data_IF_697537687048
#
_entry.id   IF_697537687048
#
_cell.length_a   1.000
_cell.length_b   1.000
_cell.length_c   1.000
_cell.angle_alpha   90.00
_cell.angle_beta   90.00
_cell.angle_gamma   90.00
#
_symmetry.space_group_name_H-M   'P 1'
#
loop_
_entity.id
_entity.type
_entity.pdbx_description
1 polymer ?
#
# COMPACT_ATOMS: atom_id res chain seq x y z
N UNK A 1 -37.95 -23.72 49.51
CA UNK A 1 -36.84 -23.94 49.25
C UNK A 1 -36.63 -25.83 49.49
N UNK A 2 -36.28 -26.08 48.60
CA UNK A 2 -35.49 -27.49 48.21
C UNK A 2 -35.09 -28.14 47.32
N UNK A 3 -33.61 -27.48 46.55
CA UNK A 3 -33.47 -28.10 45.12
C UNK A 3 -32.34 -29.03 45.02
N UNK A 4 -32.12 -30.07 44.79
CA UNK A 4 -30.95 -30.85 44.76
C UNK A 4 -31.49 -31.98 44.02
N UNK A 5 -30.55 -32.80 43.03
CA UNK A 5 -29.55 -32.78 41.95
C UNK A 5 -29.84 -33.81 40.73
N UNK A 6 -28.87 -33.16 39.91
CA UNK A 6 -28.14 -33.80 38.99
C UNK A 6 -28.53 -34.40 37.98
N UNK A 7 -29.09 -34.09 36.83
CA UNK A 7 -28.92 -35.22 35.71
C UNK A 7 -27.95 -34.68 34.55
N UNK A 8 -26.59 -35.71 34.71
CA UNK A 8 -25.32 -35.36 33.85
C UNK A 8 -25.94 -36.26 32.31
N UNK A 9 -25.61 -36.08 31.29
CA UNK A 9 -25.76 -36.86 29.81
C UNK A 9 -25.91 -35.31 29.13
N UNK A 10 -24.60 -35.30 28.22
CA UNK A 10 -24.11 -36.34 27.36
C UNK A 10 -23.29 -35.32 26.94
N UNK A 11 -21.61 -35.65 27.16
CA UNK A 11 -20.65 -35.39 25.98
C UNK A 11 -21.33 -36.10 24.70
N UNK A 12 -21.17 -34.67 23.36
CA UNK A 12 -20.42 -34.95 21.93
C UNK A 12 -20.25 -33.98 21.70
N UNK A 13 -19.24 -33.83 21.73
CA UNK A 13 -17.69 -34.01 20.28
C UNK A 13 -18.32 -33.72 19.08
N UNK A 14 -19.03 -32.24 19.16
CA UNK A 14 -18.92 -31.04 17.80
C UNK A 14 -18.00 -30.77 17.61
N UNK A 15 -16.84 -31.46 17.48
CA UNK A 15 -15.31 -30.49 16.87
C UNK A 15 -15.88 -30.51 15.51
N UNK A 16 -16.64 -29.60 15.01
CA UNK A 16 -17.26 -29.57 13.52
C UNK A 16 -15.75 -28.53 13.29
N UNK A 17 -14.72 -28.51 13.05
CA UNK A 17 -13.68 -28.07 11.70
C UNK A 17 -14.32 -27.47 10.71
N UNK A 18 -14.62 -25.95 11.27
CA UNK A 18 -15.27 -25.14 10.58
C UNK A 18 -14.17 -24.26 10.59
N UNK A 19 -12.96 -24.20 10.54
CA UNK A 19 -12.15 -22.51 10.78
C UNK A 19 -11.97 -22.38 8.92
N UNK A 20 -13.45 -21.33 9.35
CA UNK A 20 -13.40 -20.81 7.92
C UNK A 20 -11.89 -20.28 7.75
N UNK A 21 -11.59 -20.86 6.93
CA UNK A 21 -10.32 -20.43 5.77
C UNK A 21 -10.91 -18.93 5.44
N UNK A 22 -10.41 -17.92 5.93
CA UNK A 22 -11.31 -16.54 5.30
C UNK A 22 -10.71 -16.93 3.92
N UNK A 23 -11.13 -16.63 2.54
CA UNK A 23 -10.75 -16.99 1.32
C UNK A 23 -9.73 -15.72 1.18
N UNK A 24 -8.03 -15.95 1.77
CA UNK A 24 -7.27 -14.80 1.24
C UNK A 24 -7.64 -14.08 0.00
N UNK A 25 -7.79 -12.87 0.24
CA UNK A 25 -8.50 -12.08 -1.18
C UNK A 25 -8.23 -12.67 -2.42
N UNK A 26 -8.76 -12.42 -3.43
CA UNK A 26 -7.93 -13.04 -4.90
C UNK A 26 -7.16 -11.34 -5.19
N UNK A 27 -6.32 -11.87 -5.25
CA UNK A 27 -5.68 -10.26 -5.71
C UNK A 27 -4.79 -10.69 -7.17
N UNK A 28 -5.04 -8.69 -7.58
CA UNK A 28 -4.29 -8.78 -9.31
C UNK A 28 -2.97 -8.15 -8.35
N UNK A 29 -1.98 -8.32 -9.35
CA UNK A 29 -0.86 -7.43 -9.25
C UNK A 29 -0.91 -6.51 -10.97
N UNK A 30 -0.70 -5.44 -11.08
CA UNK A 30 -0.43 -4.41 -12.36
C UNK A 30 1.15 -3.93 -12.11
N UNK A 31 1.51 -4.54 -13.38
CA UNK A 31 3.30 -4.07 -13.07
C UNK A 31 3.70 -3.09 -14.84
N UNK A 32 4.44 -2.41 -14.44
CA UNK A 32 4.98 -1.54 -15.35
C UNK A 32 6.18 -1.00 -14.91
N UNK A 33 7.58 -1.20 -15.56
CA UNK A 33 8.56 -1.28 -15.77
C UNK A 33 9.11 -1.89 -14.14
N UNK A 34 9.78 -0.55 -13.32
CA UNK A 34 9.88 -0.81 -11.92
C UNK A 34 8.31 -0.49 -10.77
N UNK A 35 7.33 -0.46 -11.47
CA UNK A 35 6.28 -0.03 -10.73
C UNK A 35 4.86 -1.34 -10.44
N UNK A 36 4.85 -1.81 -9.37
CA UNK A 36 3.81 -2.49 -8.99
C UNK A 36 2.62 -1.83 -8.56
N UNK A 37 1.52 -2.39 -8.97
CA UNK A 37 0.22 -1.72 -7.76
C UNK A 37 -0.41 -3.16 -7.45
N UNK A 38 -0.80 -3.34 -6.79
CA UNK A 38 -1.33 -4.64 -6.17
C UNK A 38 -3.00 -4.27 -5.10
N UNK A 39 -3.72 -5.06 -6.04
CA UNK A 39 -5.53 -4.66 -5.56
C UNK A 39 -6.21 -6.10 -4.73
N UNK A 40 -7.34 -6.03 -4.35
CA UNK A 40 -8.23 -6.97 -3.95
C UNK A 40 -9.21 -7.08 -5.37
N UNK A 41 -9.27 -8.12 -5.68
CA UNK A 41 -10.36 -8.56 -6.89
C UNK A 41 -11.82 -8.59 -6.40
N UNK A 42 -12.65 -7.82 -6.26
CA UNK A 42 -13.81 -7.94 -5.67
C UNK A 42 -15.06 -9.03 -6.59
N UNK A 43 -15.85 -9.71 -6.16
CA UNK A 43 -16.66 -10.56 -5.95
C UNK A 43 -17.72 -10.21 -7.99
N UNK A 44 -17.51 -9.13 -8.39
CA UNK A 44 -17.68 -8.63 -9.40
C UNK A 44 -16.74 -8.91 -10.93
N UNK A 45 -15.32 -9.01 -10.72
CA UNK A 45 -13.83 -9.46 -11.29
C UNK A 45 -13.24 -7.85 -10.96
N UNK A 46 -13.90 -6.60 -10.52
CA UNK A 46 -13.84 -5.24 -10.60
C UNK A 46 -12.01 -5.32 -9.64
N UNK A 47 -10.72 -4.92 -10.30
CA UNK A 47 -9.79 -4.63 -9.05
C UNK A 47 -9.64 -3.50 -8.64
N UNK A 48 -9.81 -3.47 -7.19
CA UNK A 48 -8.95 -2.11 -6.40
C UNK A 48 -7.48 -2.29 -5.75
N UNK A 49 -7.01 -1.24 -6.20
CA UNK A 49 -5.32 -1.37 -5.62
C UNK A 49 -5.16 -0.28 -4.45
N UNK A 50 -4.93 -1.32 -3.21
CA UNK A 50 -4.57 -0.44 -2.19
C UNK A 50 -3.25 -0.45 -2.22
N UNK A 51 -2.60 -0.75 -3.21
CA UNK A 51 -0.86 -0.63 -3.27
C UNK A 51 -0.25 -0.19 -4.41
N UNK A 52 0.70 1.00 -4.48
CA UNK A 52 1.26 0.90 -5.72
C UNK A 52 2.97 1.11 -5.26
N UNK A 53 4.37 0.65 -6.01
CA UNK A 53 5.04 1.10 -5.14
C UNK A 53 6.23 0.64 -6.87
N UNK A 54 6.98 1.66 -6.57
CA UNK A 54 8.19 1.80 -7.65
C UNK A 54 9.73 2.11 -7.06
N UNK A 55 10.70 1.28 -7.74
CA UNK A 55 11.52 0.70 -7.25
C UNK A 55 11.47 -0.47 -6.54
N UNK A 56 12.52 -1.40 -6.90
CA UNK A 56 12.47 -2.46 -6.20
C UNK A 56 14.61 -2.53 -5.79
N UNK A 57 15.29 -3.48 -4.97
CA UNK A 57 16.41 -3.47 -4.63
C UNK A 57 17.04 -3.51 -5.87
N UNK A 58 16.73 -4.42 -6.87
CA UNK A 58 17.27 -4.54 -8.19
C UNK A 58 17.18 -3.90 -9.48
N UNK A 59 15.81 -2.83 -9.11
CA UNK A 59 15.32 -1.91 -9.97
C UNK A 59 14.90 -0.67 -9.35
N UNK A 60 15.68 -0.15 -8.80
CA UNK A 60 15.63 1.13 -7.98
C UNK A 60 14.22 1.84 -8.66
N UNK A 61 14.16 2.97 -8.17
CA UNK A 61 13.53 4.37 -8.53
C UNK A 61 14.06 5.29 -9.54
N UNK A 62 13.79 5.35 -10.81
CA UNK A 62 14.56 6.15 -11.81
C UNK A 62 13.68 7.02 -12.46
N UNK A 63 12.86 7.43 -11.88
CA UNK A 63 12.47 8.92 -12.23
C UNK A 63 11.46 8.99 -13.50
N UNK A 64 11.13 7.65 -14.21
CA UNK A 64 10.54 7.36 -15.36
C UNK A 64 8.47 7.69 -15.53
N UNK A 65 8.32 7.60 -14.24
CA UNK A 65 7.21 7.95 -14.02
C UNK A 65 6.90 9.29 -13.34
N UNK A 66 5.62 9.94 -14.58
CA UNK A 66 5.44 11.20 -13.93
C UNK A 66 4.08 11.15 -13.42
N UNK A 67 4.28 11.35 -12.37
CA UNK A 67 2.56 11.56 -11.23
C UNK A 67 3.09 12.77 -10.17
N UNK A 68 2.25 12.84 -9.47
CA UNK A 68 1.70 13.90 -8.57
C UNK A 68 1.13 12.91 -7.18
N UNK A 69 1.67 13.17 -5.98
CA UNK A 69 0.78 13.33 -4.39
C UNK A 69 0.59 14.62 -4.05
N UNK A 70 -1.07 13.99 -3.35
CA UNK A 70 -1.11 14.78 -2.29
C UNK A 70 -1.41 14.03 -0.44
N UNK A 71 -0.24 14.73 -0.17
CA UNK A 71 -0.96 14.47 1.28
C UNK A 71 -1.54 15.02 2.33
N UNK A 72 -2.39 14.07 3.08
CA UNK A 72 -3.50 15.05 3.97
C UNK A 72 -2.33 16.30 4.76
N UNK A 73 -2.91 17.39 4.88
CA UNK A 73 -2.57 18.76 5.27
C UNK A 73 -2.22 19.77 4.69
N UNK A 74 -0.65 19.60 3.69
CA UNK A 74 -0.35 20.60 3.63
C UNK A 74 0.60 20.43 2.11
N UNK A 75 1.14 19.79 1.13
CA UNK A 75 1.66 19.94 -0.17
C UNK A 75 0.86 18.77 -0.77
N UNK A 76 0.84 19.30 -2.31
CA UNK A 76 0.96 18.11 -3.70
C UNK A 76 2.51 18.56 -4.18
N UNK A 77 3.20 17.45 -4.50
CA UNK A 77 4.38 17.54 -5.17
C UNK A 77 3.97 16.61 -6.05
N UNK A 78 5.16 16.99 -7.61
CA UNK A 78 5.33 16.16 -8.74
C UNK A 78 6.41 15.31 -8.31
N UNK A 79 6.03 14.14 -9.11
CA UNK A 79 7.10 13.28 -8.86
C UNK A 79 9.17 13.60 -9.17
N UNK A 80 9.28 14.58 -10.08
CA UNK A 80 10.30 15.06 -10.56
C UNK A 80 10.81 16.00 -8.93
N UNK A 81 10.11 16.66 -8.58
CA UNK A 81 10.46 17.50 -6.89
C UNK A 81 10.80 16.64 -5.73
N UNK A 82 10.89 15.07 -6.23
CA UNK A 82 11.15 14.47 -4.87
C UNK A 82 12.38 14.58 -4.48
N UNK A 83 12.80 15.10 -3.44
CA UNK A 83 14.03 15.58 -2.98
C UNK A 83 14.16 15.16 -1.59
N UNK A 84 15.41 14.38 -0.74
CA UNK A 84 15.20 13.80 0.60
C UNK A 84 15.03 15.25 1.53
N UNK A 85 15.17 16.28 1.18
CA UNK A 85 15.04 17.77 1.98
C UNK A 85 13.69 18.09 2.12
N UNK A 86 13.19 18.06 0.84
CA UNK A 86 11.40 18.37 0.53
C UNK A 86 10.92 17.43 1.28
N UNK A 87 11.20 15.78 1.32
CA UNK A 87 10.51 14.65 2.05
C UNK A 87 10.70 15.01 3.30
N UNK A 88 11.40 15.04 3.53
CA UNK A 88 12.15 14.90 4.97
C UNK A 88 11.43 16.41 5.63
N UNK A 89 11.23 17.36 5.15
CA UNK A 89 10.12 18.65 5.43
C UNK A 89 8.74 18.39 6.15
N UNK A 90 8.26 17.21 4.34
CA UNK A 90 6.64 17.03 4.78
C UNK A 90 6.72 15.64 5.96
N UNK A 91 7.54 14.67 6.17
CA UNK A 91 7.52 14.19 7.20
C UNK A 91 7.47 14.97 8.45
N UNK A 92 8.17 15.83 8.81
CA UNK A 92 8.10 16.32 10.24
C UNK A 92 7.07 17.09 10.46
N UNK A 93 6.52 17.90 9.13
CA UNK A 93 5.14 18.61 9.63
C UNK A 93 3.93 17.78 9.45
N UNK A 94 3.91 16.93 8.96
CA UNK A 94 2.98 15.56 8.94
C UNK A 94 3.12 14.93 9.80
N UNK A 95 4.60 14.63 11.28
CA UNK A 95 4.07 13.96 12.18
C UNK A 95 4.53 12.60 11.72
N UNK A 96 5.21 12.37 10.89
CA UNK A 96 5.71 10.90 9.93
C UNK A 96 7.03 10.40 10.79
N UNK A 97 7.42 9.10 10.03
CA UNK A 97 8.31 8.58 10.83
C UNK A 97 9.25 8.53 9.74
N UNK A 98 10.49 9.00 10.30
CA UNK A 98 12.07 8.88 10.00
C UNK A 98 12.84 7.74 10.42
N UNK A 99 13.25 6.70 9.60
CA UNK A 99 13.96 6.14 9.80
C UNK A 99 15.64 5.12 9.22
N UNK A 100 16.37 4.95 9.85
CA UNK A 100 17.21 4.06 9.17
C UNK A 100 17.30 2.84 9.05
N UNK A 101 17.32 2.90 7.55
CA UNK A 101 17.04 0.91 6.93
C UNK A 101 18.00 0.19 7.50
N UNK A 102 17.96 -0.82 8.06
CA UNK A 102 19.25 -2.13 8.04
C UNK A 102 19.09 -3.16 7.36
N UNK A 103 17.96 -3.06 7.04
CA UNK A 103 17.81 -4.66 5.68
C UNK A 103 18.97 -5.20 4.95
N UNK A 104 19.28 -6.31 4.48
CA UNK A 104 19.49 -6.65 3.58
C UNK A 104 19.25 -6.54 2.17
N UNK A 105 18.08 -6.18 2.17
CA UNK A 105 17.41 -5.78 0.79
C UNK A 105 17.66 -4.52 0.31
N UNK A 106 18.16 -3.50 1.07
CA UNK A 106 18.49 -2.27 0.45
C UNK A 106 19.82 -1.71 1.12
N UNK A 107 20.49 -0.69 0.01
CA UNK A 107 22.19 -0.29 0.51
C UNK A 107 21.78 0.01 2.37
N UNK A 108 23.04 -0.11 2.87
CA UNK A 108 23.24 0.38 3.83
C UNK A 108 22.93 1.94 4.05
N UNK A 109 23.14 2.24 5.18
CA UNK A 109 22.89 3.87 5.24
C UNK A 109 21.15 4.59 4.62
N UNK A 110 20.49 3.66 4.04
CA UNK A 110 19.57 4.17 3.56
C UNK A 110 18.55 4.94 4.41
N UNK A 111 17.97 5.93 3.98
CA UNK A 111 16.78 6.54 5.10
C UNK A 111 15.17 6.48 4.69
N UNK A 112 14.33 5.91 5.47
CA UNK A 112 12.92 6.02 5.51
C UNK A 112 12.20 7.42 5.71
N UNK A 113 11.71 7.97 4.96
CA UNK A 113 10.08 8.36 5.23
C UNK A 113 9.08 8.22 5.30
N UNK A 114 7.88 8.29 6.29
CA UNK A 114 6.92 7.41 6.35
C UNK A 114 5.65 8.63 6.73
N UNK A 115 5.05 9.18 5.71
CA UNK A 115 3.78 9.80 6.32
C UNK A 115 2.67 9.64 5.45
N UNK A 116 1.51 9.81 5.94
CA UNK A 116 0.15 10.09 5.32
C UNK A 116 -0.21 8.54 4.36
N UNK A 117 0.36 7.43 4.88
CA UNK A 117 -0.11 6.17 3.78
C UNK A 117 1.17 6.16 2.39
N UNK A 118 2.11 7.27 2.76
CA UNK A 118 3.31 7.25 1.67
C UNK A 118 4.50 6.63 2.73
N UNK A 119 5.58 6.08 1.92
CA UNK A 119 6.70 5.54 2.21
C UNK A 119 7.78 6.32 1.03
N UNK A 120 9.10 6.50 1.81
CA UNK A 120 9.71 6.66 0.63
C UNK A 120 10.98 6.66 1.02
N UNK A 121 12.07 5.59 0.30
CA UNK A 121 13.42 5.26 0.50
C UNK A 121 14.80 6.28 -0.16
N UNK A 122 15.35 6.95 0.64
CA UNK A 122 16.97 7.87 0.22
C UNK A 122 18.00 6.78 0.09
N UNK A 123 18.80 6.78 -0.82
CA UNK A 123 19.95 6.32 -0.69
C UNK A 123 20.99 7.21 -1.39
N UNK A 124 22.39 7.62 -0.44
CA UNK A 124 22.82 8.54 -0.62
C UNK A 124 22.35 9.97 -1.98
N UNK A 125 21.32 10.19 -0.81
CA UNK A 125 20.36 11.43 -1.76
C UNK A 125 19.10 11.24 -2.89
N UNK A 126 19.47 9.64 -3.38
CA UNK A 126 18.50 9.51 -4.51
C UNK A 126 17.22 8.61 -3.96
N UNK A 127 16.21 9.06 -4.30
CA UNK A 127 15.02 8.42 -4.27
C UNK A 127 15.10 6.90 -4.87
N UNK A 128 15.34 5.73 -4.14
CA UNK A 128 15.28 4.34 -4.66
C UNK A 128 13.95 3.61 -4.58
N UNK A 129 12.98 4.15 -3.81
CA UNK A 129 11.95 3.27 -3.85
C UNK A 129 10.39 4.56 -3.16
N UNK A 130 10.02 4.47 -4.10
CA UNK A 130 8.16 5.28 -3.47
C UNK A 130 7.31 3.95 -3.49
N UNK A 131 6.46 4.00 -2.26
CA UNK A 131 5.56 3.38 -1.95
C UNK A 131 4.36 4.07 -1.17
N UNK A 132 2.82 3.66 -1.65
CA UNK A 132 1.67 4.43 -1.49
C UNK A 132 0.45 3.07 -1.34
N UNK A 133 0.08 3.01 0.32
CA UNK A 133 -0.34 1.63 0.79
C UNK A 133 -1.54 2.44 1.27
N UNK A 134 -2.67 2.26 0.89
CA UNK A 134 -4.06 1.99 1.87
C UNK A 134 -4.12 1.58 3.02
N UNK A 135 -4.19 2.31 4.39
CA UNK A 135 -4.05 1.98 5.55
C UNK A 135 -5.17 1.91 6.63
N UNK A 136 -5.87 0.87 6.89
CA UNK A 136 -7.06 0.99 7.47
C UNK A 136 -6.49 0.43 8.80
N UNK A 137 -6.51 1.46 10.18
CA UNK A 137 -6.14 1.18 11.33
C UNK A 137 -7.75 1.48 12.44
N UNK A 138 -7.19 1.31 13.33
CA UNK A 138 -8.53 1.06 14.35
C UNK A 138 -8.67 2.74 14.79
N UNK A 139 -10.24 3.09 14.06
CA UNK A 139 -10.09 4.58 14.47
C UNK A 139 -9.05 5.60 12.86
N UNK A 140 -8.61 5.25 12.32
CA UNK A 140 -8.13 5.62 11.47
C UNK A 140 -7.98 5.27 9.70
N UNK A 141 -8.27 6.16 8.96
CA UNK A 141 -7.93 5.00 7.49
C UNK A 141 -6.77 6.55 6.84
N UNK A 142 -5.81 5.72 6.61
CA UNK A 142 -4.68 6.23 5.45
C UNK A 142 -5.06 6.17 4.04
N UNK A 143 -5.47 6.88 3.37
CA UNK A 143 -5.97 7.07 2.03
C UNK A 143 -5.13 8.12 0.90
N UNK A 144 -3.86 7.83 0.80
CA UNK A 144 -2.59 8.63 0.06
C UNK A 144 -3.65 9.06 -1.56
N UNK A 145 -3.68 9.98 -1.71
CA UNK A 145 -3.62 10.29 -2.36
C UNK A 145 -2.65 10.52 -4.01
N UNK A 146 -3.23 9.99 -5.33
CA UNK A 146 -2.26 9.97 -6.40
C UNK A 146 -2.73 10.55 -7.65
N UNK A 147 -1.90 11.41 -8.02
CA UNK A 147 -2.88 12.30 -9.17
C UNK A 147 -2.02 12.09 -10.30
N UNK A 148 -2.15 12.60 -11.72
CA UNK A 148 -1.41 12.88 -12.61
C UNK A 148 -0.40 13.88 -12.90
N UNK A 149 0.80 14.23 -13.65
CA UNK A 149 1.70 14.80 -13.06
C UNK A 149 1.33 16.62 -13.73
N UNK A 150 -0.32 16.63 -14.02
CA UNK A 150 -1.07 17.97 -14.30
C UNK A 150 -1.17 18.48 -13.03
N UNK A 151 -1.23 17.60 -12.05
CA UNK A 151 -1.74 18.01 -10.36
C UNK A 151 -3.56 18.28 -10.61
N UNK A 152 -3.92 17.89 -11.79
CA UNK A 152 -5.11 18.71 -11.82
C UNK A 152 -5.96 17.31 -10.90
N UNK A 153 -6.25 16.40 -11.37
CA UNK A 153 -6.97 15.47 -10.27
C UNK A 153 -6.47 14.53 -9.14
N UNK A 154 -6.64 14.23 -8.06
CA UNK A 154 -5.80 13.39 -7.06
C UNK A 154 -7.04 12.43 -6.83
N UNK A 155 -6.50 11.27 -6.84
CA UNK A 155 -7.47 10.06 -6.51
C UNK A 155 -6.72 9.25 -5.13
N UNK A 156 -7.48 9.09 -4.02
CA UNK A 156 -7.17 8.56 -3.09
C UNK A 156 -7.22 7.03 -3.30
N UNK A 157 -6.33 5.95 -2.80
CA UNK A 157 -6.40 4.51 -2.80
C UNK A 157 -7.70 4.17 -2.13
N UNK A 158 -7.91 3.01 -2.44
CA UNK A 158 -7.83 2.26 -3.65
C UNK A 158 -8.07 3.12 -4.51
N UNK A 159 -7.28 3.05 -6.03
CA UNK A 159 -7.35 3.23 -6.94
C UNK A 159 -8.30 2.04 -8.10
N UNK A 160 -9.07 2.24 -8.76
CA UNK A 160 -10.11 1.25 -10.35
C UNK A 160 -8.82 0.92 -10.84
N UNK A 161 -8.87 0.77 -11.47
CA UNK A 161 -7.65 0.00 -12.92
C UNK A 161 -7.65 1.21 -13.95
N UNK A 162 -9.01 1.74 -14.22
CA UNK A 162 -8.92 3.13 -15.06
C UNK A 162 -8.30 3.78 -15.02
N UNK A 163 -7.65 4.49 -13.34
CA UNK A 163 -7.34 5.47 -12.71
C UNK A 163 -5.66 5.07 -12.78
N UNK A 164 -5.49 3.96 -12.45
CA UNK A 164 -3.90 3.48 -12.95
C UNK A 164 -3.67 3.32 -14.64
N UNK A 165 -4.62 3.45 -15.35
CA UNK A 165 -4.11 3.18 -16.54
C UNK A 165 -3.90 5.27 -17.20
N UNK A 166 -4.81 6.06 -16.57
CA UNK A 166 -5.11 7.26 -16.60
C UNK A 166 -3.87 8.08 -15.86
N UNK A 167 -3.14 7.41 -14.90
CA UNK A 167 -1.82 7.69 -14.35
C UNK A 167 -0.74 7.46 -14.92
N UNK A 168 -0.74 5.80 -14.96
CA UNK A 168 0.73 5.00 -15.56
C UNK A 168 0.65 4.83 -16.65
N UNK A 169 -0.29 5.04 -17.57
CA UNK A 169 -0.43 3.94 -18.80
C UNK A 169 -0.69 2.67 -18.85
N UNK A 170 -0.94 2.11 -20.01
CA UNK A 170 -0.92 0.19 -20.49
C UNK A 170 -0.11 -0.06 -19.28
N UNK A 171 -0.24 -0.99 -18.62
CA UNK A 171 0.86 -2.20 -17.78
C UNK A 171 1.61 -2.82 -18.99
N UNK A 172 2.60 -3.41 -18.02
CA UNK A 172 3.55 -4.42 -19.09
C UNK A 172 2.90 -5.69 -19.25
N UNK A 173 2.08 -6.10 -17.49
CA UNK A 173 1.81 -7.45 -17.47
C UNK A 173 0.58 -7.08 -16.37
N UNK A 174 -0.50 -8.32 -16.51
CA UNK A 174 -1.41 -8.38 -15.03
C UNK A 174 -1.32 -9.55 -14.63
N UNK A 175 -1.41 -9.51 -13.72
CA UNK A 175 -1.37 -10.98 -12.94
C UNK A 175 -2.48 -11.20 -11.78
N UNK A 176 -2.97 -12.35 -12.03
CA UNK A 176 -4.13 -12.55 -11.01
C UNK A 176 -3.54 -13.90 -10.03
N UNK A 177 -3.73 -13.62 -8.73
CA UNK A 177 -3.20 -14.49 -7.22
C UNK A 177 -4.32 -15.57 -6.82
N UNK A 178 -5.02 -16.65 -7.02
CA UNK A 178 -5.91 -17.14 -6.11
C UNK A 178 -5.16 -17.86 -5.21
N UNK A 179 -5.50 -17.67 -4.04
CA UNK A 179 -5.60 -18.49 -2.95
C UNK A 179 -6.82 -19.06 -2.67
N UNK A 180 -6.46 -20.31 -3.02
CA UNK A 180 -7.53 -21.46 -3.01
C UNK A 180 -7.49 -21.97 -1.47
#
# INVERSE_FOLDING_TARGET
MVAKPIAVLSLTLGVLCGGCAVPSPNVRTWTKGNLEAVGAIASSGTAFYHHVRIGTPDDPYDGRFAFSIKAENVSQLASDEFSEDTIAQMAAVAGGITSKVSSSAWPSNSTSYAFSGFLFLFHEHRLVLFDASYVRLSGKTLAPEIGDKTMGEFFPLPLAEERLLRIFGEPDRVDNSFSW
#
